data_IF_207354871924
#
_entry.id   IF_207354871924
#
_cell.length_a   1.000
_cell.length_b   1.000
_cell.length_c   1.000
_cell.angle_alpha   90.00
_cell.angle_beta   90.00
_cell.angle_gamma   90.00
#
_symmetry.space_group_name_H-M   'P 1'
#
loop_
_entity.id
_entity.type
_entity.pdbx_description
1 polymer ?
#
# COMPACT_ATOMS: atom_id res chain seq x y z
N UNK A 1 -5.21 -11.45 26.91
CA UNK A 1 -6.80 -11.39 26.48
C UNK A 1 -6.64 -10.89 25.10
N UNK A 2 -7.50 -11.34 23.84
CA UNK A 2 -7.33 -11.74 22.70
C UNK A 2 -7.41 -10.22 21.81
N UNK A 3 -6.27 -10.16 21.03
CA UNK A 3 -6.41 -8.89 20.92
C UNK A 3 -7.58 -9.38 19.18
N UNK A 4 -8.53 -8.10 18.91
CA UNK A 4 -8.61 -8.27 17.56
C UNK A 4 -8.03 -7.12 16.47
N UNK A 5 -7.79 -7.85 15.91
CA UNK A 5 -7.19 -7.10 14.75
C UNK A 5 -8.15 -6.59 13.35
N UNK A 6 -8.65 -5.32 13.25
CA UNK A 6 -9.17 -4.42 12.51
C UNK A 6 -8.52 -4.18 11.39
N UNK A 7 -7.26 -4.08 11.27
CA UNK A 7 -6.47 -3.67 10.20
C UNK A 7 -4.87 -4.07 9.64
N UNK A 8 -4.45 -4.42 9.14
CA UNK A 8 -2.93 -4.88 8.81
C UNK A 8 -2.35 -3.78 7.53
N UNK A 9 -1.23 -3.25 7.98
CA UNK A 9 -0.28 -2.77 7.21
C UNK A 9 1.08 -3.31 6.43
N UNK A 10 1.60 -3.39 5.60
CA UNK A 10 2.86 -4.09 5.19
C UNK A 10 3.67 -2.84 4.72
N UNK A 11 4.56 -2.58 5.04
CA UNK A 11 6.06 -1.72 4.25
C UNK A 11 7.13 -2.51 4.01
N UNK A 12 8.10 -2.11 3.54
CA UNK A 12 9.29 -2.53 3.22
C UNK A 12 9.35 -4.05 3.96
N UNK A 13 9.80 -3.89 4.92
CA UNK A 13 10.29 -4.74 6.22
C UNK A 13 9.74 -4.64 7.62
N UNK A 14 8.93 -3.82 7.35
CA UNK A 14 7.97 -4.06 8.78
C UNK A 14 6.38 -4.23 8.78
N UNK A 15 5.85 -4.87 9.54
CA UNK A 15 4.11 -4.87 9.86
C UNK A 15 3.74 -4.07 11.14
N UNK A 16 2.49 -3.45 10.59
CA UNK A 16 1.53 -2.99 11.63
C UNK A 16 0.42 -3.77 11.89
N UNK A 17 -0.42 -3.90 12.54
CA UNK A 17 -1.48 -4.27 12.76
C UNK A 17 -2.36 -3.39 14.00
N UNK A 18 -3.56 -2.86 13.18
CA UNK A 18 -4.36 -2.27 13.98
C UNK A 18 -5.45 -2.54 14.67
N UNK A 19 -5.58 -2.48 15.76
CA UNK A 19 -6.89 -3.35 16.88
C UNK A 19 -8.21 -2.77 16.74
N UNK A 20 -9.08 -3.51 17.39
CA UNK A 20 -10.17 -2.62 17.33
C UNK A 20 -10.28 -1.50 18.30
N UNK A 21 -9.46 -2.05 19.22
CA UNK A 21 -9.06 -0.99 20.67
C UNK A 21 -8.62 0.21 20.27
N UNK A 22 -8.11 0.46 19.21
CA UNK A 22 -7.18 1.83 18.59
C UNK A 22 -5.70 1.43 18.61
N UNK A 23 -5.04 0.57 19.59
CA UNK A 23 -3.67 0.11 19.71
C UNK A 23 -3.39 -0.40 18.35
N UNK A 24 -2.12 -0.11 18.34
CA UNK A 24 -1.12 -0.74 17.27
C UNK A 24 0.26 -1.60 17.84
N UNK A 25 0.14 -2.65 17.12
CA UNK A 25 1.33 -3.32 17.31
C UNK A 25 2.68 -3.56 15.80
N UNK A 26 3.43 -3.29 16.09
CA UNK A 26 4.29 -3.33 15.18
C UNK A 26 5.05 -4.41 15.23
N UNK A 27 6.31 -4.63 14.37
CA UNK A 27 7.28 -5.97 14.26
C UNK A 27 7.82 -5.77 13.17
N UNK A 28 9.43 -6.77 13.17
CA UNK A 28 9.75 -6.62 11.85
C UNK A 28 11.18 -5.71 11.70
N UNK A 29 11.61 -5.96 10.49
CA UNK A 29 12.81 -4.49 10.79
C UNK A 29 12.91 -3.40 11.29
N UNK A 30 13.40 -2.99 11.68
CA UNK A 30 14.01 -1.87 11.76
C UNK A 30 15.31 -1.41 11.23
N UNK A 31 14.96 -1.29 9.40
CA UNK A 31 15.90 -1.32 8.98
C UNK A 31 16.77 0.01 9.26
N UNK A 32 16.05 1.07 10.29
CA UNK A 32 16.26 2.20 11.20
C UNK A 32 14.85 2.43 11.58
N UNK A 33 13.84 1.95 11.82
CA UNK A 33 12.92 2.50 12.16
C UNK A 33 12.34 1.58 13.62
N UNK A 34 12.67 2.37 14.61
CA UNK A 34 11.94 1.93 16.12
C UNK A 34 10.94 1.81 16.75
N UNK A 35 10.38 0.64 17.13
CA UNK A 35 9.22 0.21 18.01
C UNK A 35 9.37 0.71 19.45
N UNK A 36 9.34 1.54 19.63
CA UNK A 36 9.58 1.96 21.33
C UNK A 36 8.24 1.62 21.82
N UNK A 37 8.42 0.39 23.24
CA UNK A 37 7.80 0.39 24.24
C UNK A 37 8.17 1.15 25.30
N UNK A 38 7.31 1.47 26.46
CA UNK A 38 8.09 2.63 27.22
C UNK A 38 9.15 1.48 28.20
N UNK A 39 9.01 0.32 27.87
CA UNK A 39 9.98 -0.25 28.87
C UNK A 39 10.82 -1.69 28.21
N UNK A 40 11.05 -1.29 26.49
CA UNK A 40 12.02 -2.65 26.11
C UNK A 40 12.87 -1.53 25.10
N UNK A 41 14.14 -1.97 25.68
CA UNK A 41 15.64 -0.59 25.28
C UNK A 41 15.81 -1.70 23.44
N UNK A 42 14.92 -1.89 22.38
CA UNK A 42 14.90 -1.96 21.77
C UNK A 42 16.22 -1.97 20.49
N UNK A 43 16.97 -1.15 21.27
CA UNK A 43 18.10 -0.18 20.26
C UNK A 43 19.44 -1.03 20.50
N UNK A 44 19.34 -1.82 21.46
CA UNK A 44 21.07 -2.42 21.70
C UNK A 44 21.41 -3.55 20.38
N UNK A 45 20.68 -4.44 20.10
CA UNK A 45 21.05 -5.55 19.58
C UNK A 45 21.25 -5.74 18.27
N UNK A 46 20.77 -5.15 17.44
CA UNK A 46 20.58 -5.09 16.13
C UNK A 46 19.87 -5.90 15.34
N UNK A 47 18.87 -6.62 16.10
CA UNK A 47 17.91 -7.77 16.03
C UNK A 47 16.78 -7.30 15.76
N UNK A 48 16.44 -8.01 14.55
CA UNK A 48 14.85 -7.28 13.90
C UNK A 48 13.64 -7.72 15.11
N UNK A 49 13.14 -6.98 15.13
CA UNK A 49 11.30 -7.19 16.37
C UNK A 49 10.73 -8.94 15.91
N UNK A 50 11.17 -9.71 16.28
CA UNK A 50 9.96 -10.69 15.77
C UNK A 50 8.91 -10.92 16.30
N UNK A 51 8.67 -10.31 17.36
CA UNK A 51 7.70 -10.44 18.22
C UNK A 51 6.54 -8.92 18.14
N UNK A 52 5.93 -9.23 18.31
CA UNK A 52 4.56 -7.67 17.94
C UNK A 52 5.05 -6.89 19.53
N UNK A 53 5.05 -5.95 19.30
CA UNK A 53 5.28 -4.75 20.44
C UNK A 53 4.24 -3.97 19.72
N UNK A 54 4.12 -2.90 21.12
CA UNK A 54 2.68 -1.41 21.03
C UNK A 54 3.82 -0.78 20.67
N UNK A 55 3.68 -0.37 19.66
CA UNK A 55 4.06 1.29 18.76
C UNK A 55 4.12 2.37 20.00
N UNK A 56 2.86 2.22 20.21
CA UNK A 56 2.46 3.69 21.77
C UNK A 56 1.58 3.52 22.63
N UNK A 57 1.97 3.13 23.83
CA UNK A 57 0.40 2.68 24.41
C UNK A 57 -0.44 3.73 25.13
N UNK A 58 0.00 4.78 25.02
CA UNK A 58 -0.87 5.76 25.46
C UNK A 58 -1.98 7.08 24.64
N UNK A 59 -1.40 6.05 22.98
CA UNK A 59 -2.19 6.92 22.00
C UNK A 59 -3.52 5.76 21.26
N UNK A 60 -4.63 6.05 20.62
CA UNK A 60 -5.20 5.58 20.10
C UNK A 60 -5.23 5.69 18.95
N UNK A 61 -5.33 4.44 17.77
CA UNK A 61 -5.50 5.16 15.99
C UNK A 61 -6.33 4.92 15.28
N UNK A 62 -6.97 5.49 14.50
CA UNK A 62 -8.07 4.76 13.52
C UNK A 62 -7.59 4.29 12.50
N UNK A 63 -5.75 4.84 11.64
CA UNK A 63 -5.68 4.29 10.70
C UNK A 63 -4.02 4.39 10.75
N UNK A 64 -3.25 3.18 10.55
CA UNK A 64 -2.18 3.53 9.99
C UNK A 64 -1.40 2.98 8.91
N UNK A 65 -0.43 3.54 8.09
CA UNK A 65 0.48 3.32 7.14
C UNK A 65 2.31 2.64 7.13
N UNK A 66 2.49 1.62 7.00
CA UNK A 66 3.77 1.18 7.15
C UNK A 66 4.28 1.84 5.65
N UNK A 67 5.45 2.15 5.72
CA UNK A 67 6.20 2.60 4.66
C UNK A 67 7.77 1.94 4.68
N UNK A 68 8.73 2.59 4.02
CA UNK A 68 10.11 2.35 3.87
C UNK A 68 11.23 3.00 4.98
N UNK A 69 10.68 1.90 6.65
CA UNK A 69 11.26 2.18 8.15
C UNK A 69 10.92 3.52 8.80
N UNK A 70 9.46 4.38 8.05
CA UNK A 70 8.77 5.05 8.78
C UNK A 70 7.38 4.64 8.62
N UNK A 71 6.65 5.43 9.57
CA UNK A 71 5.16 4.82 9.95
C UNK A 71 4.30 6.34 9.77
N UNK A 72 3.03 6.53 9.24
CA UNK A 72 1.85 7.33 9.32
C UNK A 72 1.08 6.67 10.22
N UNK A 73 0.66 7.42 11.13
CA UNK A 73 -0.60 7.24 11.85
C UNK A 73 -1.64 8.16 11.79
N UNK A 74 -3.02 7.87 12.01
CA UNK A 74 -3.76 9.32 12.14
C UNK A 74 -4.63 8.83 13.65
N UNK A 75 -4.12 9.33 14.58
CA UNK A 75 -4.39 9.36 16.31
C UNK A 75 -6.62 8.98 16.04
N UNK A 76 -7.22 8.83 17.36
CA UNK A 76 -8.29 8.90 17.21
C UNK A 76 -8.84 10.17 17.73
N UNK A 77 -7.49 11.02 18.12
CA UNK A 77 -8.07 12.63 17.80
C UNK A 77 -7.97 13.57 16.75
N UNK A 78 -8.11 12.68 15.39
CA UNK A 78 -7.50 13.49 14.14
C UNK A 78 -6.60 13.61 14.01
N UNK A 79 -5.30 13.72 14.80
CA UNK A 79 -3.69 13.97 14.41
C UNK A 79 -2.84 13.12 13.43
N UNK A 80 -2.10 13.53 12.68
CA UNK A 80 -1.54 13.21 12.08
C UNK A 80 0.07 12.73 12.62
N UNK A 81 0.89 11.55 13.04
CA UNK A 81 1.92 11.11 13.59
C UNK A 81 2.59 10.55 12.70
N UNK A 82 3.91 10.87 12.84
CA UNK A 82 5.33 10.13 12.00
C UNK A 82 5.69 9.04 12.97
N UNK A 83 6.25 8.57 13.08
CA UNK A 83 7.53 7.85 13.73
C UNK A 83 7.97 6.36 12.84
N UNK A 84 9.56 6.29 13.21
CA UNK A 84 10.64 5.26 12.34
C UNK A 84 11.81 6.22 11.83
N UNK A 85 12.46 5.52 11.00
CA UNK A 85 14.11 6.17 10.63
C UNK A 85 12.97 7.49 9.17
N UNK A 86 13.89 8.33 9.47
CA UNK A 86 13.08 9.51 9.02
C UNK A 86 14.51 10.69 8.41
N UNK A 87 15.19 10.00 7.25
CA UNK A 87 16.11 11.02 6.87
C UNK A 87 16.17 12.27 6.56
N UNK A 88 14.82 12.14 6.01
CA UNK A 88 14.64 13.71 5.25
C UNK A 88 13.87 14.85 6.04
N UNK A 89 14.05 14.45 7.32
CA UNK A 89 12.63 15.07 8.38
C UNK A 89 11.13 15.06 7.93
N UNK A 90 10.63 13.90 8.26
CA UNK A 90 8.95 14.18 7.51
C UNK A 90 8.53 14.49 8.58
N UNK A 91 8.10 15.79 8.66
CA UNK A 91 7.18 16.71 9.73
C UNK A 91 8.01 17.53 10.64
N UNK A 92 8.93 17.74 10.29
CA UNK A 92 9.63 18.81 10.94
C UNK A 92 11.49 18.53 12.02
N UNK A 93 11.75 18.65 12.29
CA UNK A 93 13.73 19.01 12.55
C UNK A 93 13.98 17.62 13.14
N UNK A 94 13.04 16.47 13.32
CA UNK A 94 13.87 15.53 13.51
C UNK A 94 14.28 14.54 12.32
N UNK A 95 15.29 14.14 12.05
CA UNK A 95 16.03 12.92 11.42
C UNK A 95 15.32 11.64 12.01
N UNK A 96 15.09 11.13 13.09
CA UNK A 96 14.09 9.72 13.42
C UNK A 96 13.90 10.09 14.65
N UNK A 97 12.33 9.28 14.80
CA UNK A 97 11.56 9.25 16.00
C UNK A 97 11.25 8.35 16.55
N UNK A 98 11.47 7.82 17.38
CA UNK A 98 11.16 6.21 17.99
C UNK A 98 9.68 6.93 19.08
N UNK A 99 9.20 8.12 19.19
CA UNK A 99 8.15 8.45 19.57
C UNK A 99 7.38 9.26 18.60
N UNK A 100 5.76 8.82 18.40
CA UNK A 100 5.68 9.33 17.42
C UNK A 100 5.22 10.83 17.03
N UNK A 101 6.05 11.82 16.36
CA UNK A 101 5.87 13.22 16.32
C UNK A 101 4.47 13.76 15.71
N UNK A 102 4.05 14.51 15.92
CA UNK A 102 3.21 15.41 15.28
C UNK A 102 3.32 16.24 13.96
N UNK A 103 2.76 15.82 12.70
CA UNK A 103 2.36 16.76 11.64
C UNK A 103 1.12 17.42 11.38
N UNK A 104 1.67 19.03 11.79
CA UNK A 104 0.89 19.54 11.99
C UNK A 104 0.27 20.48 10.81
N UNK A 105 1.01 20.12 9.35
CA UNK A 105 0.81 20.98 8.54
C UNK A 105 -0.80 20.39 8.20
N UNK A 106 -0.99 18.90 8.53
CA UNK A 106 -2.38 18.35 7.38
C UNK A 106 -3.32 18.52 8.66
N UNK A 107 -4.64 19.60 8.51
CA UNK A 107 -5.72 19.20 9.29
C UNK A 107 -6.92 18.77 9.21
N UNK A 108 -7.08 18.07 10.43
CA UNK A 108 -8.10 17.11 10.53
C UNK A 108 -7.53 15.94 9.70
N UNK A 109 -6.88 14.95 9.67
CA UNK A 109 -6.37 14.28 8.52
C UNK A 109 -7.38 12.64 8.49
N UNK A 110 -7.73 11.81 7.60
CA UNK A 110 -8.22 11.14 7.53
C UNK A 110 -7.82 9.75 7.18
N UNK A 111 -6.64 9.93 6.11
CA UNK A 111 -6.27 8.49 5.89
C UNK A 111 -4.58 9.14 5.31
N UNK A 112 -3.48 8.48 5.41
CA UNK A 112 -1.99 8.74 4.78
C UNK A 112 -1.35 7.63 3.94
N UNK A 113 -0.52 7.90 3.45
CA UNK A 113 0.10 6.99 2.87
C UNK A 113 1.87 7.11 3.05
N UNK A 114 2.57 6.24 3.61
CA UNK A 114 4.10 6.16 3.77
C UNK A 114 4.71 5.27 2.95
N UNK A 115 5.73 6.48 2.18
CA UNK A 115 6.59 5.61 0.92
C UNK A 115 7.87 5.31 1.29
N UNK A 116 9.00 5.55 0.19
CA UNK A 116 10.63 5.27 0.62
C UNK A 116 11.35 7.25 0.94
N UNK A 117 10.72 7.95 -0.08
CA UNK A 117 10.86 9.52 0.70
C UNK A 117 10.14 10.29 -0.36
N UNK A 118 9.01 9.71 -0.24
CA UNK A 118 7.71 10.12 -0.68
C UNK A 118 6.23 10.48 0.51
N UNK A 119 5.90 10.93 0.39
CA UNK A 119 4.64 10.67 2.17
C UNK A 119 3.62 11.65 1.57
N UNK A 120 2.07 11.37 1.80
CA UNK A 120 0.58 11.99 1.64
C UNK A 120 0.08 11.77 2.72
N UNK A 121 -0.85 12.76 2.45
CA UNK A 121 -2.06 12.50 3.47
C UNK A 121 -3.28 13.43 2.84
N UNK A 122 -4.23 12.73 3.29
CA UNK A 122 -5.78 13.63 2.95
C UNK A 122 -6.89 14.06 4.57
N UNK A 123 -6.99 15.50 4.32
CA UNK A 123 -7.75 15.50 5.35
C UNK A 123 -9.33 15.29 5.35
N UNK A 124 -9.90 15.66 6.23
CA UNK A 124 -11.31 15.79 6.32
C UNK A 124 -12.18 16.31 4.84
N UNK A 125 -11.79 17.52 4.55
CA UNK A 125 -11.93 18.19 3.46
C UNK A 125 -11.96 17.49 2.04
N UNK A 126 -11.39 16.89 1.65
CA UNK A 126 -10.29 15.84 0.53
C UNK A 126 -9.24 16.38 -0.03
N UNK A 127 -8.79 17.15 0.87
CA UNK A 127 -7.52 17.81 0.23
C UNK A 127 -6.41 17.05 0.74
N UNK A 128 -5.76 16.85 -0.68
CA UNK A 128 -4.44 15.97 -0.97
C UNK A 128 -3.04 16.49 -0.65
N UNK A 129 -2.18 16.03 0.82
CA UNK A 129 -1.09 16.86 0.91
C UNK A 129 0.11 15.95 0.67
N UNK A 130 0.64 16.66 -0.41
CA UNK A 130 2.47 15.68 -0.08
C UNK A 130 3.57 16.23 0.25
N UNK A 131 4.28 15.49 0.57
CA UNK A 131 5.80 16.02 0.87
C UNK A 131 6.79 15.01 1.26
N UNK A 132 7.81 15.25 1.38
CA UNK A 132 9.38 14.21 1.33
C UNK A 132 10.00 15.39 -0.36
N UNK A 133 10.75 13.89 -0.99
CA UNK A 133 11.60 13.93 -2.17
C UNK A 133 10.49 14.53 -3.50
N UNK A 134 10.62 15.33 -3.88
CA UNK A 134 10.20 16.00 -5.00
C UNK A 134 10.82 15.32 -6.32
N UNK A 135 11.87 14.06 -6.16
CA UNK A 135 12.12 13.39 -7.67
C UNK A 135 11.59 13.20 -8.31
N UNK A 136 11.22 13.35 -9.84
CA UNK A 136 10.69 13.17 -10.85
C UNK A 136 9.05 13.67 -10.54
N UNK A 137 9.22 14.98 -10.00
CA UNK A 137 8.20 15.66 -9.98
C UNK A 137 7.08 14.46 -8.88
N UNK A 138 7.00 13.84 -8.15
CA UNK A 138 6.89 12.86 -7.26
C UNK A 138 5.51 13.76 -6.80
N UNK A 139 5.93 15.03 -6.10
CA UNK A 139 4.71 15.69 -4.94
C UNK A 139 3.42 16.32 -5.65
N UNK A 140 3.32 16.61 -7.30
CA UNK A 140 2.68 16.82 -8.42
C UNK A 140 2.18 18.31 -8.03
N UNK A 141 3.03 18.80 -7.40
CA UNK A 141 3.10 20.79 -7.27
C UNK A 141 4.52 20.89 -7.09
N UNK A 142 4.23 22.20 -7.59
CA UNK A 142 5.82 22.75 -7.45
C UNK A 142 6.33 23.14 -6.44
N UNK A 143 7.55 22.76 -5.98
CA UNK A 143 8.27 23.05 -4.74
C UNK A 143 9.49 24.05 -4.77
N UNK A 144 9.56 25.06 -3.62
CA UNK A 144 11.36 25.78 -3.81
C UNK A 144 12.47 24.56 -3.48
N UNK A 145 12.05 23.27 -2.76
CA UNK A 145 13.26 22.42 -2.23
C UNK A 145 12.79 21.37 -3.18
N UNK A 146 13.65 20.56 -2.88
CA UNK A 146 14.25 19.24 -3.76
C UNK A 146 13.33 18.59 -2.40
N UNK A 147 13.52 18.18 -1.00
CA UNK A 147 12.68 18.22 0.05
C UNK A 147 12.11 19.05 0.56
N UNK A 148 10.54 18.42 0.04
CA UNK A 148 9.68 19.67 0.34
C UNK A 148 8.48 19.47 1.61
N UNK A 149 8.41 20.66 2.43
CA UNK A 149 7.25 20.32 3.46
C UNK A 149 6.05 20.14 3.04
N UNK A 150 5.12 19.35 3.91
CA UNK A 150 3.60 19.15 3.31
C UNK A 150 3.15 20.66 3.26
N UNK A 151 2.40 20.10 1.87
CA UNK A 151 1.42 21.32 1.02
C UNK A 151 0.75 20.47 0.30
N UNK A 152 -0.19 21.31 0.10
CA UNK A 152 -1.41 21.04 -0.54
C UNK A 152 -1.46 20.52 -2.48
N UNK A 153 -1.69 19.51 -2.81
CA UNK A 153 -1.85 19.37 -4.27
C UNK A 153 -3.21 20.47 -4.97
N UNK A 154 -2.70 21.17 -5.95
CA UNK A 154 -4.25 22.35 -6.38
C UNK A 154 -4.78 21.45 -7.62
N UNK A 155 -6.09 21.94 -7.31
CA UNK A 155 -6.81 21.00 -8.91
C UNK A 155 -7.08 20.16 -9.02
N UNK A 156 -7.12 19.28 -7.98
CA UNK A 156 -7.83 17.70 -7.16
C UNK A 156 -9.13 18.26 -6.85
N UNK A 157 -10.06 17.21 -7.37
CA UNK A 157 -11.61 17.29 -6.59
C UNK A 157 -11.29 16.80 -5.05
N UNK A 158 -12.54 16.56 -4.42
CA UNK A 158 -12.30 15.88 -2.76
C UNK A 158 -11.93 14.81 -3.24
N UNK A 159 -10.67 14.34 -2.79
CA UNK A 159 -9.78 12.47 -2.61
C UNK A 159 -10.72 11.73 -1.33
N UNK A 160 -10.15 10.44 -1.42
CA UNK A 160 -10.51 9.98 -0.28
C UNK A 160 -9.25 8.97 -0.02
N UNK A 161 -8.50 8.41 -1.01
CA UNK A 161 -7.29 7.80 -0.85
C UNK A 161 -6.01 7.83 -1.86
N UNK A 162 -5.24 7.40 -1.45
CA UNK A 162 -4.21 7.86 -1.88
C UNK A 162 -2.89 6.89 -2.11
N UNK A 163 -1.88 6.57 -2.86
CA UNK A 163 -1.35 5.24 -2.87
C UNK A 163 0.44 5.71 -3.55
N UNK A 164 1.18 5.31 -2.99
CA UNK A 164 2.36 5.74 -3.02
C UNK A 164 3.14 4.63 -3.67
N UNK A 165 4.13 4.43 -4.76
CA UNK A 165 5.00 4.14 -6.10
C UNK A 165 6.47 4.72 -5.39
N UNK A 166 7.36 4.51 -6.19
CA UNK A 166 8.89 4.77 -6.92
C UNK A 166 8.73 6.22 -7.16
N UNK A 167 8.75 7.30 -6.86
CA UNK A 167 8.53 8.46 -7.64
C UNK A 167 7.24 8.67 -7.98
N UNK A 168 6.36 7.86 -7.77
CA UNK A 168 4.84 8.97 -7.94
C UNK A 168 3.81 8.49 -7.28
N UNK A 169 2.37 9.26 -7.38
CA UNK A 169 1.66 8.69 -6.72
C UNK A 169 0.19 8.64 -7.75
N UNK A 170 -0.70 7.31 -7.42
CA UNK A 170 -1.80 7.59 -7.62
C UNK A 170 -2.92 8.38 -6.62
N UNK A 171 -4.05 8.75 -7.03
CA UNK A 171 -4.96 9.63 -6.13
C UNK A 171 -6.66 9.29 -6.50
N UNK A 172 -7.14 8.89 -5.48
CA UNK A 172 -8.19 8.51 -5.85
C UNK A 172 -9.23 9.55 -5.16
N UNK A 173 -10.75 10.08 -6.15
CA UNK A 173 -11.31 10.95 -5.64
C UNK A 173 -12.61 10.23 -4.93
N UNK A 174 -12.95 11.07 -4.34
CA UNK A 174 -15.19 10.33 -3.72
C UNK A 174 -15.73 9.87 -4.66
N UNK A 175 -15.94 10.73 -6.08
CA UNK A 175 -16.64 10.00 -7.16
C UNK A 175 -16.17 8.85 -7.72
N UNK A 176 -14.76 8.23 -7.70
CA UNK A 176 -14.18 6.87 -8.08
C UNK A 176 -13.43 7.46 -9.23
N UNK A 177 -12.93 8.66 -9.16
CA UNK A 177 -11.83 9.05 -10.32
C UNK A 177 -10.83 9.25 -9.41
N UNK A 178 -9.46 8.38 -10.48
CA UNK A 178 -8.00 8.33 -10.69
C UNK A 178 -7.75 9.32 -11.18
N UNK A 179 -6.70 9.72 -10.12
CA UNK A 179 -5.18 10.81 -10.91
C UNK A 179 -4.08 10.08 -10.15
N UNK A 180 -2.86 10.96 -11.60
CA UNK A 180 -1.56 10.03 -11.50
C UNK A 180 -0.83 11.43 -11.24
N UNK A 181 0.36 11.29 -11.06
CA UNK A 181 1.59 12.43 -11.22
C UNK A 181 2.75 11.40 -10.67
N UNK A 182 4.03 12.50 -11.12
CA UNK A 182 5.28 11.74 -10.93
C UNK A 182 5.93 11.02 -11.81
N UNK A 183 6.64 10.12 -11.79
CA UNK A 183 7.67 8.91 -12.80
C UNK A 183 6.51 8.54 -13.70
N UNK A 184 6.83 8.29 -14.60
CA UNK A 184 6.21 7.42 -15.39
C UNK A 184 6.90 6.34 -16.54
N UNK A 185 8.31 6.32 -16.43
CA UNK A 185 9.34 5.36 -16.85
C UNK A 185 8.79 4.50 -17.46
N UNK A 186 7.99 3.45 -16.94
CA UNK A 186 6.78 1.99 -17.17
C UNK A 186 5.72 2.45 -17.31
N UNK A 187 4.88 3.46 -17.49
CA UNK A 187 3.94 3.51 -17.99
C UNK A 187 2.67 3.99 -16.67
N UNK A 188 3.27 3.93 -15.34
CA UNK A 188 3.04 3.36 -14.25
C UNK A 188 1.78 4.84 -13.51
N UNK A 189 1.80 5.88 -15.02
CA UNK A 189 0.94 6.90 -14.44
C UNK A 189 -0.65 6.77 -15.38
N UNK A 190 -0.72 5.45 -16.18
CA UNK A 190 -1.77 5.22 -16.85
C UNK A 190 -2.22 6.34 -17.68
N UNK A 191 -1.24 7.11 -18.52
CA UNK A 191 -1.32 8.45 -19.24
C UNK A 191 -1.92 7.91 -20.27
N UNK A 192 -1.08 6.52 -21.23
CA UNK A 192 -0.82 6.36 -22.35
C UNK A 192 0.49 6.93 -23.25
N UNK A 193 1.43 7.06 -22.53
CA UNK A 193 2.67 7.56 -23.00
C UNK A 193 3.29 7.56 -21.57
N UNK A 194 4.89 7.54 -21.66
CA UNK A 194 5.80 7.52 -20.53
C UNK A 194 6.40 8.36 -20.47
N UNK A 195 6.10 9.87 -20.32
CA UNK A 195 6.56 11.12 -19.57
C UNK A 195 6.13 11.23 -18.05
N UNK A 196 7.57 12.45 -17.39
CA UNK A 196 6.94 12.49 -16.10
C UNK A 196 6.24 13.59 -16.14
N UNK A 197 5.19 13.13 -14.89
CA UNK A 197 3.66 14.20 -15.13
C UNK A 197 4.28 15.09 -13.51
N UNK A 198 4.13 16.67 -13.61
CA UNK A 198 4.47 16.98 -12.42
C UNK A 198 3.03 17.71 -12.20
N UNK A 199 2.31 17.66 -12.46
CA UNK A 199 0.48 17.80 -12.06
C UNK A 199 -0.37 16.99 -11.93
N UNK A 200 -1.18 16.68 -11.43
CA UNK A 200 -2.26 15.72 -11.32
C UNK A 200 -2.86 15.46 -12.69
N UNK A 201 -3.12 14.61 -13.51
CA UNK A 201 -3.31 14.15 -14.47
C UNK A 201 -4.68 13.18 -14.61
N UNK A 202 -6.10 12.86 -15.07
CA UNK A 202 -7.16 12.15 -14.61
C UNK A 202 -7.08 10.74 -15.67
N UNK A 203 -6.35 9.88 -14.86
CA UNK A 203 -5.99 8.44 -15.93
C UNK A 203 -7.94 8.11 -16.33
N UNK A 204 -7.85 7.39 -17.74
CA UNK A 204 -9.31 7.82 -17.99
C UNK A 204 -8.85 5.94 -17.83
N UNK A 205 -10.08 5.35 -17.07
CA UNK A 205 -10.76 4.25 -17.28
C UNK A 205 -12.18 3.98 -17.36
N UNK A 206 -12.05 2.80 -19.21
CA UNK A 206 -13.11 3.05 -20.14
C UNK A 206 -13.53 1.43 -19.83
N UNK A 207 -14.89 1.11 -19.31
CA UNK A 207 -15.74 -0.63 -19.50
C UNK A 207 -15.89 -0.08 -20.88
N UNK A 208 -15.54 -1.33 -21.38
CA UNK A 208 -15.95 -1.69 -22.86
C UNK A 208 -17.12 -2.60 -22.50
N UNK A 209 -17.97 -2.47 -22.96
CA UNK A 209 -19.37 -2.96 -22.79
C UNK A 209 -18.89 -4.21 -23.85
N UNK A 210 -18.94 -5.67 -23.48
CA UNK A 210 -18.56 -6.56 -24.75
C UNK A 210 -19.99 -7.12 -24.88
N UNK A 211 -21.30 -5.90 -24.68
CA UNK A 211 -22.78 -6.53 -25.09
C UNK A 211 -23.59 -4.87 -25.58
N UNK A 212 -22.69 -4.32 -26.25
CA UNK A 212 -23.62 -2.78 -26.84
C UNK A 212 -23.02 -2.94 -28.26
N UNK A 213 -24.39 -3.22 -29.16
CA UNK A 213 -24.21 -2.92 -30.47
C UNK A 213 -23.29 -2.00 -31.05
N UNK A 214 -22.50 -2.12 -32.22
CA UNK A 214 -21.61 -1.29 -32.95
C UNK A 214 -21.94 -0.20 -32.85
N UNK A 215 -23.04 0.77 -32.92
CA UNK A 215 -23.21 2.01 -33.03
C UNK A 215 -23.60 2.92 -31.70
N UNK A 216 -23.21 2.71 -30.56
CA UNK A 216 -23.24 3.57 -28.96
C UNK A 216 -22.07 3.29 -27.96
N UNK A 217 -20.84 3.16 -28.26
CA UNK A 217 -20.24 3.22 -27.36
C UNK A 217 -20.04 4.20 -26.71
N UNK A 218 -20.63 4.35 -26.12
CA UNK A 218 -20.73 4.83 -24.46
C UNK A 218 -19.55 4.93 -23.39
N UNK A 219 -18.50 5.14 -23.94
CA UNK A 219 -17.37 4.94 -22.41
C UNK A 219 -17.40 5.58 -21.38
N UNK A 220 -18.01 4.49 -20.62
CA UNK A 220 -18.81 4.38 -19.41
C UNK A 220 -17.53 4.91 -18.57
N UNK A 221 -16.97 5.27 -18.06
CA UNK A 221 -15.60 5.43 -17.37
C UNK A 221 -15.97 4.70 -15.60
N UNK A 222 -15.12 3.49 -15.58
CA UNK A 222 -15.36 2.99 -14.30
C UNK A 222 -15.40 3.45 -13.26
N UNK A 223 -16.09 3.59 -12.51
CA UNK A 223 -16.14 4.06 -10.95
C UNK A 223 -15.22 3.15 -9.74
N UNK A 224 -14.80 3.63 -9.72
CA UNK A 224 -13.48 2.86 -9.00
C UNK A 224 -13.58 3.23 -7.41
N UNK A 225 -13.02 1.90 -7.11
CA UNK A 225 -13.36 1.52 -5.15
C UNK A 225 -12.01 1.71 -5.31
N UNK A 226 -11.08 1.14 -4.61
CA UNK A 226 -9.85 1.25 -4.41
C UNK A 226 -8.69 0.97 -5.38
N UNK A 227 -7.83 1.71 -4.76
CA UNK A 227 -6.37 1.58 -5.73
C UNK A 227 -5.51 0.71 -5.07
N UNK A 228 -4.37 0.13 -5.22
CA UNK A 228 -3.12 -0.62 -4.77
C UNK A 228 -1.63 0.20 -5.54
N UNK A 229 -0.93 0.02 -5.21
CA UNK A 229 0.15 0.60 -6.32
C UNK A 229 1.54 -0.08 -5.72
N UNK A 230 2.07 -0.97 -6.39
CA UNK A 230 3.57 -1.63 -6.39
C UNK A 230 4.80 -0.19 -6.86
N UNK A 231 6.01 -1.36 -6.82
CA UNK A 231 7.21 0.22 -6.80
C UNK A 231 6.97 1.01 -8.26
N UNK A 232 6.19 0.31 -9.37
CA UNK A 232 6.24 0.74 -10.52
C UNK A 232 4.60 -0.11 -11.50
N UNK A 233 3.73 -0.19 -10.79
CA UNK A 233 2.80 -0.82 -11.38
C UNK A 233 1.88 -0.43 -10.39
N UNK A 234 0.38 -1.12 -10.68
CA UNK A 234 -0.90 -0.12 -10.58
C UNK A 234 -2.11 -0.74 -10.67
N UNK A 235 -2.68 -1.80 -9.14
CA UNK A 235 -4.09 -2.07 -9.85
C UNK A 235 -5.06 -0.38 -9.26
N UNK A 236 -5.86 -1.18 -9.84
CA UNK A 236 -7.26 -0.32 -9.46
C UNK A 236 -8.61 -1.65 -9.50
N UNK A 237 -9.57 -1.21 -8.13
CA UNK A 237 -10.73 -2.36 -8.31
C UNK A 237 -11.79 -1.51 -8.39
N UNK A 238 -12.91 -1.63 -9.61
CA UNK A 238 -13.99 -0.91 -9.81
C UNK A 238 -15.29 -1.39 -8.53
N UNK A 239 -16.27 -0.76 -8.16
CA UNK A 239 -17.28 -1.04 -7.91
C UNK A 239 -17.81 -2.21 -8.42
N UNK A 240 -17.81 -2.80 -9.33
CA UNK A 240 -18.46 -4.05 -10.02
C UNK A 240 -17.12 -5.32 -9.80
N UNK A 241 -16.37 -4.97 -9.09
CA UNK A 241 -15.30 -6.47 -8.68
C UNK A 241 -14.49 -6.39 -9.62
N UNK A 242 -14.16 -5.93 -10.76
CA UNK A 242 -13.39 -6.18 -11.83
C UNK A 242 -12.13 -5.17 -11.67
N UNK A 243 -10.93 -5.86 -11.60
CA UNK A 243 -9.60 -5.42 -11.42
C UNK A 243 -9.10 -4.62 -12.78
N UNK A 244 -8.69 -3.21 -12.85
CA UNK A 244 -7.51 -3.13 -13.70
C UNK A 244 -6.35 -2.91 -13.37
N UNK A 245 -5.36 -2.92 -14.44
CA UNK A 245 -3.83 -3.17 -14.29
C UNK A 245 -3.16 -2.36 -15.38
N UNK A 246 -2.02 -1.22 -15.06
CA UNK A 246 -1.06 -0.85 -15.54
C UNK A 246 0.66 -0.65 -15.29
N UNK A 247 0.94 -0.12 -15.94
CA UNK A 247 2.46 -0.11 -15.62
C UNK A 247 3.50 -1.05 -15.89
N UNK A 248 4.35 -1.48 -14.78
CA UNK A 248 5.71 -2.54 -15.32
C UNK A 248 5.44 -3.64 -15.41
N UNK A 249 5.24 -4.93 -15.95
CA UNK A 249 4.91 -6.33 -16.31
C UNK A 249 5.77 -6.81 -16.46
N UNK A 250 7.47 -6.80 -16.19
CA UNK A 250 8.61 -7.44 -16.09
C UNK A 250 8.72 -8.75 -15.27
N UNK A 251 7.56 -8.96 -14.28
CA UNK A 251 7.96 -10.22 -13.42
C UNK A 251 6.36 -11.04 -13.74
N UNK A 252 5.40 -9.91 -14.85
CA UNK A 252 4.00 -10.64 -14.86
C UNK A 252 3.52 -9.99 -13.66
N UNK A 253 3.85 -8.90 -13.11
CA UNK A 253 2.78 -8.60 -11.97
C UNK A 253 1.38 -7.40 -12.56
N UNK A 254 1.56 -7.47 -13.63
CA UNK A 254 0.04 -7.23 -14.32
C UNK A 254 -1.17 -8.06 -14.46
N UNK A 255 -0.92 -9.52 -14.02
CA UNK A 255 -1.46 -10.45 -14.46
C UNK A 255 -1.83 -10.96 -15.89
N UNK A 256 -1.14 -10.38 -16.68
CA UNK A 256 -1.10 -11.19 -18.07
C UNK A 256 0.34 -11.48 -19.12
N UNK A 257 0.42 -12.15 -19.68
CA UNK A 257 2.03 -12.02 -20.73
C UNK A 257 2.24 -11.24 -21.74
N UNK A 258 1.55 -10.26 -22.03
CA UNK A 258 1.66 -9.94 -23.52
C UNK A 258 2.36 -8.50 -23.48
N UNK A 259 2.53 -8.18 -22.55
CA UNK A 259 3.84 -7.10 -22.93
C UNK A 259 4.72 -6.73 -21.19
N UNK A 260 5.92 -5.92 -21.80
CA UNK A 260 6.15 -5.75 -20.64
C UNK A 260 6.03 -4.64 -19.36
N UNK A 261 5.43 -4.01 -20.27
CA UNK A 261 4.62 -2.65 -19.46
C UNK A 261 3.33 -2.65 -19.82
N UNK A 262 2.32 -1.81 -19.39
CA UNK A 262 1.57 -0.84 -20.37
C UNK A 262 1.35 0.39 -19.56
N UNK A 263 0.87 1.08 -20.64
CA UNK A 263 0.70 2.68 -20.33
C UNK A 263 -0.38 3.33 -20.22
N UNK A 264 -1.45 2.34 -20.58
CA UNK A 264 -3.31 2.42 -20.02
C UNK A 264 -3.49 1.57 -19.05
N UNK A 265 -4.60 1.73 -18.61
CA UNK A 265 -5.68 0.78 -17.67
C UNK A 265 -5.72 -0.60 -18.77
N UNK A 266 -5.25 -1.66 -18.14
CA UNK A 266 -5.99 -2.90 -19.37
C UNK A 266 -6.73 -3.68 -17.66
N UNK A 267 -7.71 -4.12 -18.32
CA UNK A 267 -8.75 -4.84 -17.98
C UNK A 267 -8.39 -6.65 -17.59
N UNK A 268 -7.71 -6.75 -16.26
CA UNK A 268 -7.71 -7.89 -15.87
C UNK A 268 -8.46 -9.23 -15.70
N UNK A 269 -8.73 -10.17 -16.52
CA UNK A 269 -9.45 -11.47 -16.53
C UNK A 269 -8.75 -12.19 -15.10
N UNK A 270 -10.41 -12.46 -14.54
CA UNK A 270 -10.52 -12.81 -12.69
C UNK A 270 -11.38 -13.70 -13.41
N UNK A 271 -11.30 -15.11 -12.71
CA UNK A 271 -12.03 -15.64 -12.37
C UNK A 271 -13.48 -15.57 -11.45
N UNK A 272 -13.33 -14.77 -10.90
CA UNK A 272 -14.10 -14.51 -9.30
C UNK A 272 -14.34 -13.22 -9.09
N UNK A 273 -15.07 -12.50 -8.38
CA UNK A 273 -15.44 -11.33 -8.54
C UNK A 273 -14.42 -10.62 -7.15
N UNK A 274 -13.88 -9.58 -6.99
CA UNK A 274 -12.60 -9.26 -6.50
C UNK A 274 -13.55 -8.09 -5.76
N UNK A 275 -13.10 -8.24 -4.35
CA UNK A 275 -13.10 -7.34 -2.87
C UNK A 275 -12.15 -6.35 -2.54
N UNK A 276 -11.55 -7.32 -2.49
CA UNK A 276 -9.93 -6.26 -2.17
C UNK A 276 -8.62 -6.44 -3.05
N UNK A 277 -7.58 -5.61 -3.38
CA UNK A 277 -6.18 -5.67 -3.83
C UNK A 277 -5.24 -5.35 -3.16
N UNK A 278 -4.53 -5.89 -3.14
CA UNK A 278 -2.77 -5.17 -2.47
C UNK A 278 -1.71 -5.49 -3.70
N UNK A 279 -0.41 -4.96 -3.68
CA UNK A 279 0.34 -4.41 -4.40
C UNK A 279 2.01 -4.55 -3.59
N UNK A 280 2.59 -5.69 -3.74
CA UNK A 280 4.07 -5.21 -3.49
C UNK A 280 4.87 -4.40 -4.03
N UNK A 281 6.55 -4.43 -4.26
CA UNK A 281 7.37 -4.22 -5.32
C UNK A 281 6.89 -4.29 -6.39
N UNK A 282 6.69 -5.69 -6.57
CA UNK A 282 6.81 -6.66 -8.13
C UNK A 282 5.54 -7.48 -8.58
N UNK A 283 4.85 -7.75 -7.20
CA UNK A 283 3.62 -8.56 -7.27
C UNK A 283 2.10 -8.29 -6.89
N UNK A 284 1.47 -8.91 -7.36
CA UNK A 284 0.10 -8.31 -6.74
C UNK A 284 -0.29 -9.43 -5.98
N UNK A 285 -2.03 -9.00 -5.69
CA UNK A 285 -2.87 -9.43 -4.81
C UNK A 285 -4.34 -9.34 -4.52
N UNK A 286 -5.05 -9.90 -5.29
CA UNK A 286 -6.21 -10.36 -4.93
C UNK A 286 -7.34 -11.00 -4.18
N UNK A 287 -8.37 -10.14 -3.26
CA UNK A 287 -9.18 -11.31 -2.45
C UNK A 287 -10.51 -11.35 -3.39
N UNK A 288 -11.08 -12.28 -3.04
CA UNK A 288 -12.72 -12.67 -4.27
C UNK A 288 -13.44 -12.39 -2.43
N UNK A 289 -14.57 -12.14 -3.24
CA UNK A 289 -16.12 -12.39 -2.59
C UNK A 289 -16.30 -13.89 -1.73
N UNK A 290 -15.69 -14.73 -2.81
CA UNK A 290 -15.78 -16.00 -1.66
C UNK A 290 -14.95 -16.19 -0.89
N UNK A 291 -13.48 -15.35 -0.40
CA UNK A 291 -12.73 -15.03 0.31
C UNK A 291 -11.33 -16.17 0.38
N UNK A 292 -10.95 -16.28 -1.36
CA UNK A 292 -10.05 -16.79 -1.99
C UNK A 292 -9.06 -15.86 -2.20
N UNK A 293 -7.66 -15.99 -1.92
CA UNK A 293 -6.46 -15.03 -2.03
C UNK A 293 -6.11 -15.65 -3.96
N UNK A 294 -5.58 -14.39 -4.47
CA UNK A 294 -5.03 -14.66 -5.51
C UNK A 294 -4.05 -14.16 -5.93
N UNK A 295 -2.60 -14.84 -6.02
CA UNK A 295 -1.34 -13.89 -6.15
C UNK A 295 -0.70 -14.05 -7.98
N UNK A 296 0.06 -12.98 -7.88
CA UNK A 296 0.89 -13.23 -9.32
C UNK A 296 1.80 -11.73 -9.43
N UNK A 297 2.98 -12.06 -10.12
CA UNK A 297 4.24 -11.27 -10.29
C UNK A 297 5.81 -12.15 -9.74
N UNK A 298 6.56 -11.44 -9.66
CA UNK A 298 7.48 -11.39 -8.80
C UNK A 298 7.36 -12.50 -8.02
N UNK A 299 8.51 -13.83 -7.64
CA UNK A 299 8.33 -15.09 -6.21
C UNK A 299 9.32 -15.00 -5.73
N UNK A 300 10.38 -14.61 -6.31
CA UNK A 300 11.64 -14.88 -5.26
C UNK A 300 11.81 -15.12 -4.07
N UNK A 301 11.36 -14.77 -3.29
CA UNK A 301 11.12 -15.19 -1.56
C UNK A 301 9.78 -15.78 -1.04
N UNK A 302 8.71 -16.03 -2.18
CA UNK A 302 7.28 -17.21 -2.33
C UNK A 302 6.56 -16.02 -2.15
N UNK A 303 6.87 -14.80 -2.71
CA UNK A 303 5.69 -14.17 -2.02
C UNK A 303 4.33 -14.39 -2.78
N UNK A 304 4.08 -15.59 -3.75
CA UNK A 304 2.97 -16.00 -4.31
C UNK A 304 2.41 -17.10 -2.96
N UNK A 305 3.29 -17.82 -2.39
CA UNK A 305 2.59 -18.46 -1.63
C UNK A 305 2.00 -19.95 -2.42
N UNK A 306 3.10 -20.16 -3.68
CA UNK A 306 2.92 -21.32 -4.36
C UNK A 306 3.76 -22.54 -4.08
N UNK A 307 4.90 -22.79 -2.56
CA UNK A 307 5.51 -23.59 -2.97
C UNK A 307 6.84 -24.00 -3.59
N UNK A 308 6.80 -22.76 -4.47
CA UNK A 308 8.05 -22.68 -5.03
C UNK A 308 8.51 -20.68 -4.85
N UNK A 309 9.56 -20.84 -5.64
CA UNK A 309 10.00 -19.47 -5.97
C UNK A 309 10.03 -18.79 -7.66
N UNK A 310 9.00 -19.46 -8.45
CA UNK A 310 9.18 -19.19 -9.88
C UNK A 310 8.09 -17.93 -9.83
N UNK A 311 8.08 -17.51 -10.83
CA UNK A 311 7.00 -15.60 -11.02
C UNK A 311 5.73 -16.93 -11.97
N UNK A 312 5.17 -15.78 -11.22
CA UNK A 312 3.62 -16.09 -12.18
C UNK A 312 2.54 -15.33 -12.83
N UNK A 313 2.96 -15.07 -14.36
CA UNK A 313 2.38 -13.99 -15.04
C UNK A 313 0.69 -13.78 -15.19
N UNK A 314 -0.06 -14.58 -14.27
CA UNK A 314 -1.54 -15.02 -14.14
C UNK A 314 -1.76 -14.85 -12.82
N UNK A 315 -3.23 -14.31 -12.53
CA UNK A 315 -3.44 -14.68 -11.11
C UNK A 315 -3.54 -16.15 -11.11
N UNK A 316 -2.88 -16.52 -9.85
CA UNK A 316 -2.78 -17.66 -9.22
C UNK A 316 -3.98 -17.87 -7.63
N UNK A 317 -3.89 -19.00 -7.58
CA UNK A 317 -4.87 -18.87 -6.17
C UNK A 317 -4.10 -19.33 -5.18
N UNK A 318 -4.25 -18.66 -4.01
CA UNK A 318 -3.08 -18.91 -2.72
C UNK A 318 -4.17 -20.07 -1.55
N UNK A 319 -3.40 -21.48 -1.69
CA UNK A 319 -4.08 -22.37 -0.78
C UNK A 319 -3.54 -21.83 0.17
N UNK A 320 -4.29 -22.58 1.36
CA UNK A 320 -4.72 -22.96 2.64
C UNK A 320 -5.02 -22.17 3.31
N UNK A 321 -5.70 -20.95 2.84
CA UNK A 321 -6.69 -19.80 3.28
C UNK A 321 -8.06 -19.98 3.67
N UNK A 322 -8.46 -19.33 4.40
CA UNK A 322 -9.85 -19.62 5.07
C UNK A 322 -10.39 -18.54 5.44
N UNK A 323 -11.79 -18.07 4.64
CA UNK A 323 -11.99 -16.75 5.72
C UNK A 323 -11.52 -15.88 5.60
N UNK A 324 -10.99 -15.10 4.58
CA UNK A 324 -10.11 -14.02 4.71
C UNK A 324 -11.41 -12.88 4.19
N UNK A 325 -10.27 -11.92 5.14
CA UNK A 325 -11.52 -10.70 5.03
C UNK A 325 -10.52 -9.26 4.78
N UNK A 326 -8.90 -9.54 4.53
CA UNK A 326 -8.44 -8.45 4.34
C UNK A 326 -7.05 -8.74 3.77
N UNK A 327 -6.55 -7.75 2.88
CA UNK A 327 -4.87 -8.46 2.55
C UNK A 327 -4.17 -7.27 2.44
N UNK A 328 -2.94 -7.47 2.57
CA UNK A 328 -1.85 -6.35 2.59
C UNK A 328 -0.80 -7.10 1.88
N UNK A 329 0.07 -6.01 1.24
CA UNK A 329 1.17 -6.43 0.44
C UNK A 329 2.58 -5.94 1.23
N UNK A 330 3.33 -6.25 1.33
CA UNK A 330 4.94 -5.84 1.95
C UNK A 330 6.00 -5.34 0.37
N UNK A 331 6.95 -4.79 0.47
CA UNK A 331 8.06 -5.07 -0.50
C UNK A 331 8.14 -6.42 -1.13
N UNK A 332 8.36 -7.78 -0.27
CA UNK A 332 8.71 -9.24 -0.07
C UNK A 332 7.70 -10.00 0.24
N UNK A 333 6.73 -9.79 0.97
CA UNK A 333 5.79 -10.41 1.98
C UNK A 333 4.79 -9.64 1.73
N UNK A 334 3.83 -10.60 2.49
CA UNK A 334 2.13 -10.75 2.09
C UNK A 334 1.44 -10.69 3.44
N UNK A 335 0.29 -10.41 3.40
CA UNK A 335 -0.23 -10.71 4.86
C UNK A 335 -1.70 -10.96 4.47
N UNK A 336 -2.53 -12.00 4.71
CA UNK A 336 -3.96 -12.22 4.82
C UNK A 336 -4.59 -12.07 6.29
N UNK A 337 -5.92 -11.43 6.58
CA UNK A 337 -6.70 -11.45 7.70
C UNK A 337 -7.51 -12.33 8.00
N UNK A 338 -7.50 -13.56 8.61
CA UNK A 338 -8.54 -13.85 8.34
C UNK A 338 -9.65 -13.86 9.52
N UNK A 339 -11.32 -14.80 9.80
CA UNK A 339 -11.34 -14.50 10.91
C UNK A 339 -10.97 -14.82 12.17
N UNK A 340 -10.44 -16.00 12.24
CA UNK A 340 -9.06 -16.43 12.81
C UNK A 340 -7.95 -16.39 13.67
N UNK A 341 -7.44 -16.07 12.39
CA UNK A 341 -6.18 -15.86 12.43
C UNK A 341 -4.96 -14.70 11.44
N UNK A 342 -4.39 -13.90 11.36
CA UNK A 342 -3.60 -13.56 10.72
C UNK A 342 -2.25 -14.32 10.40
N UNK A 343 -2.71 -14.57 8.51
CA UNK A 343 -1.67 -15.37 7.79
C UNK A 343 -0.51 -14.44 7.37
N UNK A 344 1.26 -14.80 6.92
CA UNK A 344 1.71 -14.29 6.39
C UNK A 344 2.66 -15.22 5.37
N UNK A 345 3.20 -14.83 4.58
CA UNK A 345 3.98 -15.48 3.11
C UNK A 345 5.17 -14.54 2.83
N UNK A 346 5.77 -15.44 2.08
CA UNK A 346 7.20 -14.34 1.21
C UNK A 346 8.53 -14.17 2.22
N UNK A 347 9.38 -13.13 2.21
CA UNK A 347 10.11 -12.89 2.86
C UNK A 347 10.12 -12.44 4.48
N UNK A 348 10.92 -12.84 5.37
CA UNK A 348 11.12 -12.72 6.48
C UNK A 348 11.95 -12.65 7.19
N UNK A 349 13.10 -12.11 6.64
CA UNK A 349 14.65 -11.63 7.02
C UNK A 349 14.54 -10.49 7.90
N UNK A 350 13.98 -9.83 7.75
CA UNK A 350 14.14 -8.75 8.84
C UNK A 350 13.16 -9.43 10.62
N UNK A 351 12.00 -10.19 10.18
CA UNK A 351 10.79 -10.56 10.89
C UNK A 351 9.88 -10.49 10.80
N UNK A 352 9.39 -9.38 9.47
CA UNK A 352 8.11 -9.08 8.84
C UNK A 352 6.86 -10.04 9.33
N UNK A 353 7.51 -11.31 9.34
CA UNK A 353 5.98 -12.14 10.07
C UNK A 353 6.47 -12.91 11.12
N UNK A 354 6.89 -11.96 11.67
CA UNK A 354 7.09 -12.70 13.55
C UNK A 354 8.05 -13.66 13.44
N UNK A 355 8.06 -14.82 14.46
CA UNK A 355 8.95 -15.69 14.45
C UNK A 355 8.96 -16.81 13.45
N UNK A 356 8.76 -16.87 12.41
CA UNK A 356 8.43 -18.09 11.61
C UNK A 356 10.03 -17.29 11.04
N UNK A 357 10.04 -19.12 10.50
CA UNK A 357 11.55 -19.50 9.25
C UNK A 357 11.66 -17.74 8.56
N UNK A 358 12.96 -17.30 8.25
CA UNK A 358 13.70 -16.43 7.04
C UNK A 358 12.65 -16.15 5.96
N UNK A 359 12.05 -17.20 5.31
CA UNK A 359 11.41 -17.62 3.92
C UNK A 359 10.21 -18.18 4.42
N UNK A 360 8.67 -18.28 3.71
CA UNK A 360 7.63 -18.85 4.28
C UNK A 360 7.08 -19.06 2.47
N UNK A 361 7.15 -19.83 1.89
CA UNK A 361 6.96 -20.76 0.52
C UNK A 361 5.02 -20.64 0.48
N UNK A 362 4.46 -20.73 1.91
CA UNK A 362 3.18 -21.07 1.95
C UNK A 362 2.71 -20.21 2.84
N UNK A 363 0.71 -19.76 3.05
CA UNK A 363 0.54 -19.28 4.41
C UNK A 363 0.93 -19.95 5.88
N UNK A 364 1.70 -19.23 6.58
CA UNK A 364 1.87 -19.60 7.97
C UNK A 364 0.71 -18.46 9.04
N UNK A 365 0.29 -19.07 9.66
CA UNK A 365 -0.70 -18.18 10.54
C UNK A 365 0.09 -17.88 11.61
N UNK A 366 0.58 -16.96 12.26
CA UNK A 366 1.31 -16.56 13.35
C UNK A 366 0.94 -15.40 14.30
N UNK A 367 -0.48 -15.02 14.23
CA UNK A 367 -1.21 -14.56 15.05
C UNK A 367 -2.52 -15.36 15.12
N UNK A 368 -3.25 -15.55 15.95
CA UNK A 368 -4.49 -15.81 16.27
C UNK A 368 -5.29 -14.99 16.87
N UNK A 369 -6.82 -14.86 16.39
CA UNK A 369 -7.56 -13.89 16.66
C UNK A 369 -8.45 -14.22 17.13
N UNK A 370 -8.75 -14.52 18.78
CA UNK A 370 -9.67 -15.03 19.26
C UNK A 370 -10.59 -14.23 19.98
#
# INVERSE_FOLDING_TARGET
>A
MPYKISAVSAGKSQTLALLHTGEVLGWGGAGSGRYSSENVDICSTGNANKDPVYVWQSARFSFVSAGYGVSLGVSAKRELLVWGWNPIGVGGDQASSEIPALIKAVNVPICAAAGQSIFAAIDQAGSLYTWGLNVDQALGRTTEQMNALPGVVQGLPAMRAVALGDNFMIALSREGEVFSFGNNSAGQLGLGHLRIVGTAERVQLTVSKATASKDAASKLTASIKSIAVGATHVLALCREGNVYAWGSNQYGQLGHQHKRYDSQPTLLEMSEKITDIAAGTHFSLALSESGNVYAWGWNGFGQLATNDTGPRSTPTQVLGLTQIQAIAAGEMHALALGKRALYGWGSNYAGQLGRAAQQQLAPFPFWENS
#
